data_IF_206037204774
#
_entry.id   IF_206037204774
#
_cell.length_a   1.000
_cell.length_b   1.000
_cell.length_c   1.000
_cell.angle_alpha   90.00
_cell.angle_beta   90.00
_cell.angle_gamma   90.00
#
_symmetry.space_group_name_H-M   'P 1'
#
loop_
_entity.id
_entity.type
_entity.pdbx_description
1 polymer ?
#
# COMPACT_ATOMS: atom_id res chain seq x y z
N UNK A 1 19.32 2.69 5.74
CA UNK A 1 18.25 2.07 4.97
C UNK A 1 18.32 2.26 3.29
N UNK A 2 18.88 1.14 3.00
CA UNK A 2 18.86 1.43 1.36
C UNK A 2 17.70 1.95 0.50
N UNK A 3 17.97 2.24 -0.34
CA UNK A 3 17.07 3.43 -0.74
C UNK A 3 15.92 1.98 -1.65
N UNK A 4 14.85 2.78 -1.99
CA UNK A 4 14.10 2.11 -2.98
C UNK A 4 14.55 2.46 -4.29
N UNK A 5 14.42 1.37 -5.19
CA UNK A 5 14.69 1.91 -6.70
C UNK A 5 13.60 2.65 -6.97
N UNK A 6 13.45 3.71 -7.60
CA UNK A 6 12.44 4.37 -8.48
C UNK A 6 11.77 3.85 -9.62
N UNK A 7 12.65 3.16 -10.47
CA UNK A 7 11.90 2.13 -11.72
C UNK A 7 11.44 1.26 -11.40
N UNK A 8 11.46 0.71 -10.12
CA UNK A 8 11.28 -0.86 -9.42
C UNK A 8 9.94 0.07 -8.72
N UNK A 9 9.50 1.20 -8.22
CA UNK A 9 8.41 1.50 -8.03
C UNK A 9 7.80 1.71 -8.90
N UNK A 10 7.91 2.69 -9.87
CA UNK A 10 6.79 3.08 -10.84
C UNK A 10 6.57 2.09 -11.87
N UNK A 11 7.52 0.56 -11.81
CA UNK A 11 7.26 -0.33 -12.61
C UNK A 11 5.92 -1.47 -11.84
N UNK A 12 5.74 -1.12 -10.40
CA UNK A 12 4.88 -2.11 -9.91
C UNK A 12 3.63 -1.66 -9.47
N UNK A 13 2.86 -3.00 -9.31
CA UNK A 13 1.61 -2.75 -9.32
C UNK A 13 0.81 -1.57 -8.58
N UNK A 14 0.25 -0.99 -8.72
CA UNK A 14 -0.79 0.40 -8.01
C UNK A 14 -1.90 -0.52 -7.06
N UNK A 15 -1.82 -0.33 -5.55
CA UNK A 15 -2.89 -0.83 -4.62
C UNK A 15 -3.17 0.56 -4.25
N UNK A 16 -5.04 0.10 -4.15
CA UNK A 16 -6.05 1.03 -3.83
C UNK A 16 -6.13 0.75 -1.97
N UNK A 17 -6.44 2.41 -1.31
CA UNK A 17 -6.57 2.02 0.00
C UNK A 17 -7.77 2.78 0.33
N UNK A 18 -9.10 2.12 0.97
CA UNK A 18 -9.99 2.65 1.52
C UNK A 18 -9.98 3.02 2.34
N UNK A 19 -9.61 4.48 2.95
CA UNK A 19 -9.93 4.56 4.45
C UNK A 19 -10.57 5.27 5.26
N UNK A 20 -10.88 4.72 6.45
CA UNK A 20 -12.07 5.71 7.41
C UNK A 20 -13.32 4.88 6.85
N UNK A 21 -14.19 5.51 8.02
CA UNK A 21 -15.65 5.18 7.42
C UNK A 21 -16.38 5.17 5.92
N UNK A 22 -15.70 6.68 5.51
CA UNK A 22 -15.81 7.45 4.49
C UNK A 22 -15.42 6.43 2.75
N UNK A 23 -14.61 5.70 3.34
CA UNK A 23 -13.96 4.85 2.46
C UNK A 23 -13.43 5.93 1.41
N UNK A 24 -12.42 7.08 2.03
CA UNK A 24 -11.56 7.86 1.25
C UNK A 24 -10.38 7.24 0.29
N UNK A 25 -10.69 7.19 -1.15
CA UNK A 25 -9.56 6.17 -1.62
C UNK A 25 -8.48 7.14 -2.00
N UNK A 26 -6.94 6.17 -2.14
CA UNK A 26 -5.78 6.61 -1.99
C UNK A 26 -5.19 5.35 -2.78
N UNK A 27 -4.34 6.06 -3.68
CA UNK A 27 -3.61 4.84 -4.84
C UNK A 27 -2.23 5.23 -4.85
N UNK A 28 -1.21 4.17 -4.26
CA UNK A 28 0.24 4.03 -4.16
C UNK A 28 0.63 2.72 -4.87
N UNK A 29 2.28 3.10 -5.23
CA UNK A 29 2.70 1.78 -5.76
C UNK A 29 2.82 0.85 -4.78
N UNK A 30 2.74 -0.23 -4.74
CA UNK A 30 2.38 -1.11 -3.71
C UNK A 30 4.12 -1.90 -3.20
N UNK A 31 5.04 -1.33 -4.20
CA UNK A 31 6.57 -1.45 -4.17
C UNK A 31 6.73 -0.34 -2.54
N UNK A 32 6.55 1.01 -2.99
CA UNK A 32 7.04 1.63 -1.98
C UNK A 32 5.70 1.39 -0.62
N UNK A 33 4.82 0.68 -1.05
CA UNK A 33 4.01 0.17 0.88
C UNK A 33 5.11 -0.98 1.30
N UNK A 34 5.63 -1.57 0.55
CA UNK A 34 6.04 -3.34 0.98
C UNK A 34 7.54 -2.58 1.39
N UNK A 35 7.68 -1.67 1.13
CA UNK A 35 9.17 -0.93 1.65
C UNK A 35 9.38 -0.54 2.91
N UNK A 36 8.30 -0.19 3.60
CA UNK A 36 7.76 0.41 4.86
C UNK A 36 7.62 -0.60 5.81
N UNK A 37 7.61 -1.85 5.54
CA UNK A 37 7.77 -3.01 6.82
C UNK A 37 7.75 -4.16 5.98
N UNK A 38 8.12 -5.59 6.58
CA UNK A 38 7.95 -6.80 6.20
C UNK A 38 6.70 -7.33 5.66
N UNK A 39 5.90 -6.89 7.60
CA UNK A 39 4.22 -7.11 7.39
C UNK A 39 3.74 -6.31 5.99
N UNK A 40 3.73 -5.58 6.05
CA UNK A 40 3.28 -4.51 4.46
C UNK A 40 3.56 -5.60 2.94
N UNK A 41 5.29 -5.56 2.90
CA UNK A 41 5.87 -6.71 2.16
C UNK A 41 4.88 -7.97 1.85
N UNK A 42 4.43 -8.69 2.91
CA UNK A 42 3.61 -9.63 3.15
C UNK A 42 2.03 -9.25 2.41
N UNK A 43 1.68 -8.74 3.18
CA UNK A 43 0.21 -7.89 2.83
C UNK A 43 0.38 -8.16 0.96
N UNK A 44 1.30 -6.88 0.35
CA UNK A 44 1.33 -6.91 -0.72
C UNK A 44 1.71 -7.95 -1.66
N UNK A 45 2.60 -9.03 -1.13
CA UNK A 45 2.78 -9.84 -2.06
C UNK A 45 2.30 -11.58 -1.59
N UNK A 46 1.52 -11.21 -1.01
CA UNK A 46 0.19 -12.57 -0.62
C UNK A 46 -0.55 -12.90 -1.48
N UNK A 47 -0.94 -13.99 -1.43
CA UNK A 47 -2.35 -14.53 -2.20
C UNK A 47 -3.39 -14.40 -1.40
N UNK A 48 -3.62 -12.70 -0.15
CA UNK A 48 -4.49 -12.65 0.50
C UNK A 48 -5.63 -11.87 -0.40
N UNK A 49 -6.92 -11.49 -0.30
CA UNK A 49 -7.79 -11.24 -0.91
C UNK A 49 -7.59 -9.80 -1.07
N UNK A 50 -6.81 -9.10 -0.23
CA UNK A 50 -6.28 -7.51 -0.57
C UNK A 50 -5.25 -7.29 -1.84
N UNK A 51 -4.64 -8.49 -2.00
CA UNK A 51 -3.16 -8.17 -2.83
C UNK A 51 -4.05 -8.96 -3.81
N UNK A 52 -4.99 -9.90 -4.08
CA UNK A 52 -5.64 -10.51 -5.02
C UNK A 52 -6.64 -8.84 -5.95
N UNK A 53 -7.32 -8.77 -4.83
CA UNK A 53 -8.12 -7.31 -5.55
C UNK A 53 -7.50 -6.20 -5.88
N UNK A 54 -6.54 -5.91 -5.04
CA UNK A 54 -5.51 -4.69 -4.95
C UNK A 54 -6.18 -3.57 -4.65
N UNK A 55 -6.80 -4.00 -3.27
CA UNK A 55 -7.69 -2.99 -2.60
C UNK A 55 -7.41 -3.48 -0.79
N UNK A 56 -6.83 -2.37 -0.15
CA UNK A 56 -6.73 -2.29 1.03
C UNK A 56 -7.85 -1.83 1.92
N UNK A 57 -8.62 -2.31 2.89
CA UNK A 57 -9.82 -1.65 3.31
C UNK A 57 -9.64 -1.28 4.57
N UNK A 58 -8.67 -0.25 5.70
CA UNK A 58 -8.61 0.11 6.47
C UNK A 58 -9.72 1.27 7.31
N UNK A 59 -10.74 0.78 8.30
CA UNK A 59 -11.85 1.38 8.29
C UNK A 59 -11.46 2.51 9.66
N UNK A 60 -10.57 1.59 10.28
CA UNK A 60 -9.90 2.64 11.93
C UNK A 60 -8.80 3.34 11.46
N UNK A 61 -8.42 3.48 10.73
CA UNK A 61 -6.78 4.24 9.91
C UNK A 61 -7.43 5.71 9.81
N UNK A 62 -6.10 6.96 10.09
CA UNK A 62 -5.96 8.05 9.95
C UNK A 62 -5.21 8.10 8.57
N UNK A 63 -5.94 8.92 7.95
CA UNK A 63 -5.61 9.28 6.18
C UNK A 63 -3.93 9.49 6.00
N UNK A 64 -3.65 10.36 7.37
CA UNK A 64 -2.23 11.02 7.29
C UNK A 64 -1.32 9.68 7.44
N UNK A 65 -1.54 8.34 7.87
CA UNK A 65 -0.83 7.01 8.09
C UNK A 65 -0.80 6.45 6.22
N UNK A 66 -1.53 6.81 5.15
CA UNK A 66 -1.19 6.48 3.95
C UNK A 66 -0.42 7.78 3.59
N UNK A 67 -0.47 8.64 4.07
CA UNK A 67 0.20 9.78 3.31
C UNK A 67 1.63 9.43 3.71
N UNK A 68 2.14 8.92 4.76
CA UNK A 68 3.77 8.27 5.53
C UNK A 68 4.01 7.19 4.81
N UNK A 69 3.34 6.82 3.53
CA UNK A 69 4.09 6.26 2.52
C UNK A 69 4.87 6.82 1.59
N UNK A 70 4.31 7.83 1.00
CA UNK A 70 5.35 8.23 0.37
C UNK A 70 6.92 8.52 0.47
#
# INVERSE_FOLDING_TARGET
MEGISKRAVASSKLLRFLIGPENREFTIHAALVAHHSPVLGAMVNSNLKESIDYIAKWDDIDEGVVVSFW
#
